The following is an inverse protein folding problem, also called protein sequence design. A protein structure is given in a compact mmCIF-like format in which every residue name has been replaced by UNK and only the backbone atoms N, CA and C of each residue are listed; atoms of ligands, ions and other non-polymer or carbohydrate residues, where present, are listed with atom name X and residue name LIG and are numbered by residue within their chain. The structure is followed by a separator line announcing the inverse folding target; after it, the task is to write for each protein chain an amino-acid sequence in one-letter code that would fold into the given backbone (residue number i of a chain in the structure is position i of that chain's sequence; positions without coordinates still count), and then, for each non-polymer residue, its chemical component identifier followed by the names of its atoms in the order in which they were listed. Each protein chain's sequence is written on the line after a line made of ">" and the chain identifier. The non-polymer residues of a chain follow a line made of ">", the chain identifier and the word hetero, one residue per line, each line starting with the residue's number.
data_IF_059293632473
#
_entry.id   IF_059293632473
#
_cell.length_a   1.000
_cell.length_b   1.000
_cell.length_c   1.000
_cell.angle_alpha   90.00
_cell.angle_beta   90.00
_cell.angle_gamma   90.00
#
_symmetry.space_group_name_H-M   'P 1'
#
loop_
_entity.id
_entity.type
_entity.pdbx_description
1 polymer ?
#
# COMPACT_ATOMS: atom_id res chain seq x y z
N UNK A 1 1.16 -4.53 0.43
CA UNK A 1 0.12 -3.83 0.78
C UNK A 1 -0.91 -3.73 -0.28
N UNK A 2 -2.40 -3.70 -0.60
CA UNK A 2 -3.37 -3.56 -1.18
C UNK A 2 -3.93 -2.63 -0.85
N UNK A 3 -4.54 -1.80 -1.88
CA UNK A 3 -5.50 -0.78 -1.59
C UNK A 3 -6.42 -0.70 -3.02
N UNK A 4 -7.00 0.18 -3.18
CA UNK A 4 -7.92 0.48 -4.18
C UNK A 4 -8.03 1.64 -4.26
N UNK A 5 -8.11 2.65 -5.88
CA UNK A 5 -8.89 4.00 -6.18
C UNK A 5 -9.78 3.98 -5.48
N UNK A 6 -10.05 5.07 -4.83
CA UNK A 6 -11.17 5.59 -3.76
C UNK A 6 -12.00 6.06 -5.04
N UNK A 7 -11.50 6.16 -6.39
CA UNK A 7 -12.38 7.01 -7.01
C UNK A 7 -12.77 6.25 -7.95
N UNK A 8 -12.24 4.81 -8.21
CA UNK A 8 -12.82 3.80 -9.21
C UNK A 8 -12.35 3.02 -8.49
N UNK A 9 -13.13 2.12 -7.39
CA UNK A 9 -12.84 1.37 -6.69
C UNK A 9 -13.20 -0.47 -6.73
N UNK A 10 -13.71 -0.57 -8.42
CA UNK A 10 -14.38 -1.43 -8.87
C UNK A 10 -13.14 -1.79 -10.02
N UNK A 11 -12.37 -0.74 -10.51
CA UNK A 11 -11.36 -1.10 -11.16
C UNK A 11 -10.39 -2.13 -10.93
N UNK A 12 -10.60 -2.87 -11.50
CA UNK A 12 -9.33 -4.18 -10.83
C UNK A 12 -7.63 -3.64 -11.40
N UNK A 13 -7.60 -2.80 -12.63
CA UNK A 13 -6.39 -2.62 -12.90
C UNK A 13 -5.74 -1.40 -12.09
N UNK A 14 -6.35 -0.87 -11.45
CA UNK A 14 -6.16 0.13 -10.56
C UNK A 14 -6.08 -0.12 -9.23
N UNK A 15 -5.85 -1.37 -8.80
CA UNK A 15 -5.78 -1.60 -7.35
C UNK A 15 -4.35 -2.16 -7.30
N UNK A 16 -3.51 -1.31 -6.49
CA UNK A 16 -1.85 -1.51 -6.11
C UNK A 16 -2.44 -2.47 -5.17
N UNK A 17 -0.99 -3.32 -5.83
CA UNK A 17 -0.23 -4.11 -5.05
C UNK A 17 1.58 -3.61 -4.49
N UNK A 18 1.46 -2.98 -3.63
CA UNK A 18 2.78 -2.54 -3.20
C UNK A 18 3.77 -2.95 -1.76
N UNK A 19 5.04 -2.84 -2.22
CA UNK A 19 5.54 -3.19 -1.09
C UNK A 19 6.37 -1.70 -0.28
N UNK A 20 5.82 -1.50 1.08
CA UNK A 20 6.26 -0.56 1.46
C UNK A 20 6.65 -0.72 3.36
N UNK A 21 7.25 -0.18 3.65
CA UNK A 21 8.06 -0.02 5.27
C UNK A 21 6.74 0.39 5.97
N UNK A 22 6.77 -0.07 7.17
CA UNK A 22 5.73 0.26 8.18
C UNK A 22 6.59 0.22 9.67
N UNK A 23 6.56 0.85 10.59
CA UNK A 23 7.10 0.49 12.07
C UNK A 23 5.90 0.32 12.98
N UNK A 24 6.06 -0.64 13.67
CA UNK A 24 5.08 -0.67 14.79
C UNK A 24 5.14 0.36 16.00
N UNK A 25 3.89 0.89 15.88
CA UNK A 25 3.25 2.14 17.05
C UNK A 25 2.69 1.92 18.46
N UNK A 26 2.42 0.48 17.63
CA UNK A 26 1.18 0.28 19.15
C UNK A 26 0.83 -1.00 18.58
N UNK A 27 -0.27 -1.51 19.98
CA UNK A 27 -1.28 -3.21 19.80
C UNK A 27 -1.73 -3.08 18.20
N UNK A 28 -2.30 -2.26 17.64
CA UNK A 28 -3.31 -2.19 16.45
C UNK A 28 -2.77 -0.81 15.56
N UNK A 29 -1.12 -0.19 15.54
CA UNK A 29 -0.85 0.95 15.26
C UNK A 29 0.13 0.72 14.31
N UNK A 30 0.36 0.89 12.80
CA UNK A 30 1.63 1.33 12.04
C UNK A 30 1.83 2.28 11.81
N UNK A 31 2.81 2.83 11.49
CA UNK A 31 3.58 4.25 10.96
C UNK A 31 3.87 4.22 9.27
N UNK A 32 3.36 4.38 8.52
CA UNK A 32 3.61 4.51 7.12
C UNK A 32 4.38 5.60 6.35
N UNK A 33 4.97 5.67 5.63
CA UNK A 33 5.73 6.71 5.30
C UNK A 33 5.22 6.59 3.54
N UNK A 34 4.33 6.98 2.90
CA UNK A 34 3.92 6.47 1.48
C UNK A 34 4.08 8.42 0.62
N UNK A 35 5.54 7.20 -0.24
CA UNK A 35 6.16 8.80 -0.97
C UNK A 35 5.16 8.72 -1.84
N UNK A 36 4.83 10.34 -2.50
CA UNK A 36 4.11 10.70 -3.40
C UNK A 36 4.33 10.09 -4.81
N UNK A 37 5.29 9.50 -5.14
CA UNK A 37 4.87 8.87 -6.53
C UNK A 37 4.16 7.26 -6.35
N UNK A 38 4.15 6.47 -5.45
CA UNK A 38 3.96 5.34 -5.16
C UNK A 38 1.95 5.44 -5.31
N UNK A 39 1.40 4.49 -5.80
CA UNK A 39 0.17 4.61 -5.74
C UNK A 39 -0.75 4.74 -4.27
N UNK A 40 0.14 3.90 -3.86
CA UNK A 40 -0.82 4.05 -2.26
C UNK A 40 -1.03 5.42 -1.87
N UNK A 41 0.28 6.78 -2.14
CA UNK A 41 -0.24 8.24 -1.75
C UNK A 41 -1.04 8.59 -2.55
N UNK A 42 -1.35 8.12 -3.96
CA UNK A 42 -2.11 8.67 -4.90
C UNK A 42 -3.29 8.51 -4.45
N UNK A 43 -3.97 7.14 -4.12
CA UNK A 43 -4.74 6.53 -3.53
C UNK A 43 -4.87 7.40 -1.59
N UNK A 44 -4.45 7.74 -0.94
CA UNK A 44 -4.52 8.48 0.34
C UNK A 44 -4.90 9.44 0.23
N UNK A 45 -4.17 10.45 -1.59
CA UNK A 45 -4.68 11.58 -1.64
C UNK A 45 -6.29 11.59 -1.73
N UNK A 46 -6.60 10.89 -2.55
CA UNK A 46 -7.96 11.19 -3.20
C UNK A 46 -8.60 10.82 -1.97
N UNK A 47 -8.17 9.67 -1.15
CA UNK A 47 -9.39 9.77 -0.09
C UNK A 47 -9.49 10.83 1.03
N UNK A 48 -8.03 11.32 1.00
CA UNK A 48 -8.19 12.45 1.74
C UNK A 48 -9.03 13.94 1.84
N UNK A 49 -8.86 14.28 0.03
CA UNK A 49 -10.06 14.78 -0.21
C UNK A 49 -11.04 14.51 -0.36
N UNK A 50 -11.80 13.43 -0.22
CA UNK A 50 -13.20 12.90 0.31
C UNK A 50 -13.11 12.45 1.83
N UNK A 51 -12.47 13.27 2.12
CA UNK A 51 -12.26 13.11 3.88
C UNK A 51 -12.66 12.01 4.23
N UNK A 52 -12.41 11.09 3.83
CA UNK A 52 -12.28 9.66 4.06
C UNK A 52 -11.20 9.00 4.64
N UNK A 53 -11.08 7.80 5.36
CA UNK A 53 -10.17 7.22 5.58
C UNK A 53 -10.08 6.16 4.66
N UNK A 54 -8.64 5.40 3.86
CA UNK A 54 -8.49 4.68 2.96
C UNK A 54 -8.29 3.31 3.56
N UNK A 55 -8.74 2.76 2.86
CA UNK A 55 -9.08 1.07 3.33
C UNK A 55 -7.69 0.64 2.82
N UNK A 56 -7.01 -0.44 3.39
CA UNK A 56 -5.95 -1.45 3.00
C UNK A 56 -5.91 -2.20 3.87
N UNK A 57 -5.37 -3.81 2.49
CA UNK A 57 -5.02 -4.95 3.12
C UNK A 57 -3.55 -4.92 3.29
N UNK A 58 -2.75 -5.64 4.32
CA UNK A 58 -1.29 -5.82 4.44
C UNK A 58 -1.38 -7.30 4.41
N UNK A 59 -0.25 -8.05 3.44
CA UNK A 59 -0.62 -9.47 3.16
C UNK A 59 1.09 -9.64 3.25
N UNK A 60 1.76 -11.04 4.23
CA UNK A 60 2.56 -11.33 4.88
C UNK A 60 2.72 -12.81 4.23
N UNK A 61 4.28 -13.40 3.77
CA UNK A 61 4.17 -14.61 3.69
C UNK A 61 4.01 -15.04 1.89
N UNK A 62 3.80 -13.88 1.00
CA UNK A 62 2.84 -14.05 0.09
C UNK A 62 4.23 -14.83 -0.99
N UNK A 63 3.42 -15.47 -2.22
CA UNK A 63 4.17 -16.04 -3.50
C UNK A 63 5.70 -15.49 -3.72
N UNK A 64 6.46 -15.02 -3.96
CA UNK A 64 7.54 -14.71 -4.76
C UNK A 64 7.42 -13.99 -6.35
N UNK A 65 6.04 -14.36 -6.97
CA UNK A 65 6.38 -13.45 -8.11
C UNK A 65 5.50 -12.48 -8.31
N UNK A 66 4.36 -12.48 -7.46
CA UNK A 66 3.35 -11.09 -6.59
C UNK A 66 4.66 -9.82 -5.75
N UNK A 67 5.10 -10.39 -4.79
CA UNK A 67 6.13 -9.77 -4.25
C UNK A 67 7.50 -9.00 -5.71
N UNK A 68 7.87 -9.47 -6.37
CA UNK A 68 8.24 -8.98 -7.13
C UNK A 68 7.20 -7.92 -8.16
N UNK A 69 6.20 -8.38 -8.72
CA UNK A 69 5.35 -7.30 -9.50
C UNK A 69 5.06 -6.18 -8.51
N UNK A 70 4.92 -6.01 -6.88
CA UNK A 70 4.77 -4.94 -5.76
C UNK A 70 5.47 -4.69 -5.73
N UNK A 71 6.73 -4.58 -6.54
CA UNK A 71 8.52 -4.55 -6.26
C UNK A 71 8.32 -3.37 -7.67
N UNK A 72 7.88 -3.55 -8.75
CA UNK A 72 7.86 -3.03 -10.09
C UNK A 72 7.30 -2.14 -10.26
N UNK A 73 7.75 -1.23 -10.90
CA UNK A 73 7.16 0.29 -11.29
C UNK A 73 6.25 0.37 -11.93
N UNK A 74 5.21 -0.54 -12.09
CA UNK A 74 4.44 -0.49 -13.35
C UNK A 74 3.69 1.18 -13.42
N UNK A 75 2.53 1.01 -14.43
CA UNK A 75 1.60 2.48 -14.87
C UNK A 75 0.41 2.29 -14.01
N UNK A 76 0.06 3.11 -13.30
CA UNK A 76 -1.20 3.31 -12.22
C UNK A 76 -2.42 2.54 -13.11
N UNK A 77 -2.72 2.15 -14.04
CA UNK A 77 -3.62 1.51 -14.87
C UNK A 77 -3.36 0.08 -14.59
N UNK A 78 -1.97 -0.19 -14.79
CA UNK A 78 -1.66 -1.71 -15.09
C UNK A 78 -1.67 -2.42 -13.85
N UNK A 79 -2.52 -3.49 -13.37
CA UNK A 79 -2.15 -4.38 -12.49
C UNK A 79 -1.22 -5.42 -11.91
N UNK A 80 -0.70 -5.67 -11.13
CA UNK A 80 0.60 -6.33 -10.62
C UNK A 80 0.01 -7.86 -10.33
N UNK A 81 -1.20 -8.00 -10.57
CA UNK A 81 -1.74 -9.45 -10.93
C UNK A 81 -1.63 -9.85 -11.81
N UNK A 82 -1.85 -9.49 -13.31
CA UNK A 82 -2.58 -9.32 -14.11
C UNK A 82 -0.72 -10.06 -15.03
N UNK A 83 -0.24 -8.80 -14.59
CA UNK A 83 1.38 -9.07 -14.59
C UNK A 83 2.29 -10.48 -13.97
N UNK A 84 2.03 -10.55 -12.82
CA UNK A 84 1.77 -11.60 -12.13
C UNK A 84 1.66 -12.93 -13.14
N UNK A 85 -0.25 -13.27 -13.77
CA UNK A 85 -0.28 -14.06 -14.53
C UNK A 85 0.52 -14.22 -15.66
N UNK A 86 0.78 -13.14 -16.22
CA UNK A 86 1.49 -13.06 -17.33
C UNK A 86 3.10 -13.74 -17.41
N UNK A 87 3.77 -13.51 -16.17
CA UNK A 87 5.00 -13.94 -15.72
C UNK A 87 4.90 -15.59 -15.70
N UNK A 88 3.21 -15.82 -15.10
CA UNK A 88 3.01 -17.33 -14.73
C UNK A 88 2.70 -17.89 -15.66
N UNK A 89 1.92 -17.97 -17.01
CA UNK A 89 1.73 -18.22 -18.45
C UNK A 89 0.21 -18.59 -17.42
N UNK A 90 -0.43 -17.84 -16.46
CA UNK A 90 -1.87 -18.49 -15.61
C UNK A 90 -1.90 -17.73 -15.14
N UNK A 91 -4.02 -17.02 -14.93
CA UNK A 91 -3.92 -16.46 -13.79
C UNK A 91 -3.70 -16.61 -12.67
N UNK A 92 -3.07 -15.59 -12.12
CA UNK A 92 -2.57 -15.25 -10.47
C UNK A 92 -4.13 -15.32 -9.68
N UNK A 93 -3.52 -16.53 -8.82
CA UNK A 93 -4.84 -16.83 -7.73
C UNK A 93 -4.66 -15.99 -6.79
N UNK A 94 -5.96 -15.72 -6.30
CA UNK A 94 -6.15 -14.80 -5.61
C UNK A 94 -7.30 -14.89 -4.90
N UNK A 95 -7.62 -14.44 -3.11
CA UNK A 95 -8.58 -14.53 -2.05
C UNK A 95 -9.14 -13.16 -2.21
N UNK A 96 -10.27 -13.54 -2.02
CA UNK A 96 -11.28 -12.07 -1.12
C UNK A 96 -11.22 -11.77 0.40
N UNK A 97 -10.19 -10.94 0.44
CA UNK A 97 -10.30 -9.99 2.23
C UNK A 97 -11.62 -10.32 2.67
N UNK A 98 -11.86 -10.66 3.95
CA UNK A 98 -12.97 -10.32 4.60
C UNK A 98 -13.89 -9.25 5.01
N UNK A 99 -12.86 -8.16 5.67
CA UNK A 99 -13.00 -7.31 5.95
C UNK A 99 -13.30 -6.38 4.66
N UNK A 100 -12.48 -6.27 4.00
CA UNK A 100 -12.03 -4.93 3.11
C UNK A 100 -12.79 -5.34 1.34
N UNK A 101 -13.34 -6.95 1.36
CA UNK A 101 -13.94 -7.20 0.08
C UNK A 101 -12.77 -6.84 -0.98
N UNK A 102 -11.34 -6.65 -0.49
CA UNK A 102 -9.96 -6.55 -1.31
C UNK A 102 -9.79 -8.05 -1.98
N UNK A 103 -8.98 -8.08 -3.30
CA UNK A 103 -8.26 -9.12 -3.99
C UNK A 103 -6.84 -9.07 -3.70
N UNK A 104 -6.61 -10.21 -2.52
CA UNK A 104 -5.51 -10.03 -1.94
C UNK A 104 -4.48 -11.69 -2.47
N UNK A 105 -3.16 -11.67 -2.40
CA UNK A 105 -2.58 -12.70 -3.55
C UNK A 105 -3.01 -14.34 -2.21
N UNK A 106 -3.63 -15.26 -3.35
CA UNK A 106 -4.10 -16.55 -2.70
C UNK A 106 -2.59 -16.96 -1.84
N UNK A 107 -2.46 -17.40 -0.59
CA UNK A 107 -1.86 -18.54 -0.17
C UNK A 107 -0.82 -17.14 0.51
N UNK A 108 -0.76 -16.04 1.24
CA UNK A 108 -0.83 -14.99 1.96
C UNK A 108 -0.59 -15.64 3.42
N UNK A 109 0.59 -15.87 4.43
CA UNK A 109 0.51 -16.27 5.51
C UNK A 109 -0.20 -15.58 6.67
N UNK A 110 -0.16 -13.88 6.01
CA UNK A 110 -0.83 -13.46 7.44
C UNK A 110 -1.50 -12.23 6.55
N UNK A 111 -3.43 -12.02 6.82
CA UNK A 111 -3.68 -11.07 6.37
C UNK A 111 -3.81 -10.01 7.21
N UNK A 112 -3.31 -8.39 7.35
CA UNK A 112 -3.68 -7.18 8.01
C UNK A 112 -4.64 -6.33 7.51
N UNK A 113 -6.44 -6.34 8.31
CA UNK A 113 -7.30 -5.46 7.58
C UNK A 113 -6.91 -4.69 8.39
N UNK A 114 -7.26 -3.21 7.50
CA UNK A 114 -8.03 -1.70 8.02
C UNK A 114 -7.64 -0.49 7.66
N UNK A 115 -7.64 0.58 7.95
CA UNK A 115 -7.62 1.82 7.29
C UNK A 115 -6.24 2.30 7.44
N UNK A 116 -5.79 3.60 6.57
CA UNK A 116 -4.68 4.44 6.77
C UNK A 116 -5.63 5.79 7.11
N UNK A 117 -5.51 6.16 8.61
CA UNK A 117 -6.64 7.65 8.90
C UNK A 117 -6.03 8.35 8.30
N UNK A 118 -7.34 9.43 7.45
CA UNK A 118 -7.03 10.56 6.55
C UNK A 118 -6.87 11.82 7.78
N UNK A 119 -5.51 12.16 6.81
CA UNK A 119 -5.53 13.81 7.61
C UNK A 119 -4.64 13.42 8.82
N UNK A 120 -4.32 12.35 9.15
CA UNK A 120 -3.73 12.16 10.36
C UNK A 120 -2.10 11.83 10.37
N UNK A 121 -1.47 12.22 11.16
CA UNK A 121 -0.12 12.58 10.47
C UNK A 121 1.22 12.46 12.08
N UNK A 122 1.75 10.93 11.78
CA UNK A 122 2.98 11.01 13.08
C UNK A 122 4.07 10.76 12.76
N UNK A 123 5.55 10.55 12.97
CA UNK A 123 6.94 10.86 12.87
C UNK A 123 6.78 9.19 12.87
N UNK A 124 7.52 8.82 12.06
CA UNK A 124 7.62 7.23 11.16
C UNK A 124 9.18 7.48 10.86
N UNK A 125 10.02 6.33 11.32
CA UNK A 125 11.29 6.03 11.33
C UNK A 125 12.42 6.85 12.30
N UNK A 126 13.17 6.61 12.19
CA UNK A 126 14.42 6.77 11.40
C UNK A 126 14.62 5.46 10.40
N UNK A 127 14.86 5.32 9.46
CA UNK A 127 14.84 3.78 8.83
C UNK A 127 16.61 4.01 7.83
N UNK A 128 16.70 2.41 7.85
CA UNK A 128 17.77 2.55 7.21
C UNK A 128 17.54 2.24 5.95
N UNK A 129 17.19 3.46 4.56
CA UNK A 129 17.63 3.11 3.29
C UNK A 129 17.89 2.62 2.66
N UNK A 130 17.34 1.65 1.21
CA UNK A 130 18.50 0.92 -0.04
C UNK A 130 19.74 1.88 -0.26
N UNK A 131 19.33 3.33 -0.31
CA UNK A 131 20.59 4.38 -0.72
C UNK A 131 21.71 4.37 0.64
N UNK A 132 21.68 3.72 1.30
CA UNK A 132 22.99 3.36 2.78
C UNK A 132 22.85 4.34 3.39
N UNK A 133 21.64 5.82 3.42
CA UNK A 133 21.06 6.88 4.60
C UNK A 133 20.15 6.18 5.53
N UNK A 134 19.83 7.27 6.69
CA UNK A 134 18.88 7.05 7.24
C UNK A 134 18.07 8.11 6.86
N UNK A 135 16.41 7.82 6.62
CA UNK A 135 15.39 8.54 6.41
C UNK A 135 14.22 8.41 7.28
N UNK A 136 13.27 9.44 7.52
CA UNK A 136 12.15 9.67 8.01
C UNK A 136 12.51 10.38 9.52
N UNK A 137 12.44 10.30 10.66
CA UNK A 137 12.70 10.45 11.99
C UNK A 137 12.66 12.03 12.19
N UNK A 138 12.68 13.10 11.16
CA UNK A 138 12.32 14.11 11.49
C UNK A 138 10.67 14.34 11.58
N UNK A 139 10.62 16.06 12.48
CA UNK A 139 9.15 16.47 12.51
C UNK A 139 9.05 16.87 11.32
N UNK A 140 7.88 17.23 10.56
CA UNK A 140 7.54 17.63 9.14
C UNK A 140 6.70 18.76 10.17
N UNK A 141 8.23 19.68 10.74
CA UNK A 141 7.13 20.90 10.73
C UNK A 141 7.33 21.87 9.61
N UNK A 142 5.89 21.76 9.20
CA UNK A 142 5.56 22.88 8.25
C UNK A 142 4.41 23.89 9.20
N UNK A 143 5.59 24.34 9.27
CA UNK A 143 5.12 26.19 10.11
C UNK A 143 5.25 27.03 8.85
N UNK A 144 4.26 27.97 8.81
CA UNK A 144 4.17 28.87 8.04
C UNK A 144 3.84 28.84 6.44
N UNK A 145 2.43 28.88 6.06
CA UNK A 145 1.99 30.41 5.40
C UNK A 145 0.40 30.13 5.86
N UNK A 146 -0.50 30.87 6.74
CA UNK A 146 -1.23 31.66 7.28
C UNK A 146 -2.45 31.08 7.39
#
# INVERSE_FOLDING_TARGET
>A
MVSRDPLDPDNFGKQNVGIYRMEVKGKRKLGLQPVPMHDIALHLHKAEERGEDLPIAITLGNDPIITLMGATPLKYDQSEYEMAGALRESPYPIATAPLTGFDVPWGSEVILEGVIESRKREIEGPFGEFTGHYSGGRKHDRGAHR
#
